data_IF_361072231081
#
_entry.id   IF_361072231081
#
_cell.length_a   1.000
_cell.length_b   1.000
_cell.length_c   1.000
_cell.angle_alpha   90.00
_cell.angle_beta   90.00
_cell.angle_gamma   90.00
#
_symmetry.space_group_name_H-M   'P 1'
#
loop_
_entity.id
_entity.type
_entity.pdbx_description
1 polymer ?
#
# COMPACT_ATOMS: atom_id res chain seq x y z
N UNK A 1 -12.65 -21.45 27.19
CA UNK A 1 -11.64 -23.12 26.41
C UNK A 1 -10.52 -23.33 27.42
N UNK A 2 -10.21 -24.95 27.79
CA UNK A 2 -9.27 -25.32 28.54
C UNK A 2 -8.31 -25.91 27.58
N UNK A 3 -7.12 -25.10 27.49
CA UNK A 3 -6.68 -25.35 25.84
C UNK A 3 -5.32 -26.31 26.50
N UNK A 4 -5.23 -26.97 26.80
CA UNK A 4 -4.79 -28.58 26.58
C UNK A 4 -4.10 -28.30 25.56
N UNK A 5 -2.87 -28.65 24.93
CA UNK A 5 -2.54 -29.21 24.09
C UNK A 5 -2.37 -27.97 22.73
N UNK A 6 -3.01 -26.98 23.71
CA UNK A 6 -3.17 -26.09 22.10
C UNK A 6 -1.92 -24.74 22.46
N UNK A 7 -1.28 -24.02 21.53
CA UNK A 7 -0.89 -22.58 22.53
C UNK A 7 -2.03 -21.53 22.19
N UNK A 8 -1.61 -20.40 23.13
CA UNK A 8 -1.94 -19.19 23.01
C UNK A 8 -0.94 -18.10 22.43
N UNK A 9 -1.83 -17.21 21.47
CA UNK A 9 -0.45 -16.45 20.79
C UNK A 9 -1.78 -15.04 21.28
N UNK A 10 -0.92 -14.28 20.35
CA UNK A 10 -1.60 -12.88 20.10
C UNK A 10 -2.51 -13.21 18.58
N UNK A 11 -3.42 -12.58 18.31
CA UNK A 11 -4.16 -12.84 16.95
C UNK A 11 -3.21 -12.19 16.09
N UNK A 12 -3.17 -12.88 14.76
CA UNK A 12 -2.01 -12.42 14.09
C UNK A 12 -2.28 -11.21 12.95
N UNK A 13 -1.60 -10.39 12.64
CA UNK A 13 -1.99 -9.21 11.92
C UNK A 13 -0.91 -9.61 10.50
N UNK A 14 -1.98 -9.49 9.40
CA UNK A 14 -1.59 -9.66 8.36
C UNK A 14 -1.28 -8.59 7.54
N UNK A 15 0.12 -8.09 7.32
CA UNK A 15 0.46 -6.46 7.11
C UNK A 15 1.02 -6.40 5.58
N UNK A 16 0.09 -7.23 4.21
CA UNK A 16 -0.46 -6.87 2.96
C UNK A 16 -1.18 -8.00 2.74
N UNK A 17 -2.33 -7.03 2.28
CA UNK A 17 -3.16 -6.95 2.15
C UNK A 17 -4.13 -6.39 1.16
N UNK A 18 -4.86 -6.56 0.45
CA UNK A 18 -5.80 -5.77 -0.88
C UNK A 18 -7.50 -6.19 -0.60
N UNK A 19 -7.41 -6.03 0.52
CA UNK A 19 -8.87 -6.45 1.61
C UNK A 19 -9.93 -5.24 1.37
N UNK A 20 -9.20 -3.80 0.77
CA UNK A 20 -10.13 -2.58 1.26
C UNK A 20 -11.53 -2.62 1.00
N UNK A 21 -11.83 -3.08 0.02
CA UNK A 21 -13.58 -3.23 -0.25
C UNK A 21 -14.04 -4.37 0.71
N UNK A 22 -13.36 -5.66 0.64
CA UNK A 22 -14.05 -6.62 1.04
C UNK A 22 -14.01 -6.75 2.20
N UNK A 23 -13.35 -5.91 3.31
CA UNK A 23 -13.67 -5.95 5.23
C UNK A 23 -14.68 -5.43 5.06
N UNK A 24 -15.47 -4.32 4.03
CA UNK A 24 -16.85 -4.56 4.25
C UNK A 24 -17.96 -4.55 3.61
N UNK A 25 -17.61 -5.32 2.88
CA UNK A 25 -18.84 -5.99 2.16
C UNK A 25 -19.10 -7.07 2.61
N UNK A 26 -17.79 -8.03 2.92
CA UNK A 26 -17.89 -9.26 3.74
C UNK A 26 -17.51 -9.04 5.47
N UNK A 27 -18.25 -8.86 6.40
CA UNK A 27 -17.75 -8.52 7.51
C UNK A 27 -17.11 -9.76 8.32
N UNK A 28 -17.86 -10.85 7.93
CA UNK A 28 -17.47 -12.04 8.73
C UNK A 28 -15.73 -12.10 8.64
N UNK A 29 -15.44 -11.69 6.81
CA UNK A 29 -14.00 -12.28 6.63
C UNK A 29 -13.22 -13.94 6.84
N UNK A 30 -14.41 -15.04 6.70
CA UNK A 30 -13.54 -16.01 7.18
C UNK A 30 -11.99 -15.65 6.18
N UNK A 31 -11.90 -16.27 5.02
CA UNK A 31 -10.54 -16.29 4.23
C UNK A 31 -9.56 -15.85 5.39
N UNK A 32 -9.68 -14.40 5.87
CA UNK A 32 -8.26 -14.17 7.38
C UNK A 32 -8.82 -15.10 8.71
N UNK A 33 -10.19 -15.02 9.08
CA UNK A 33 -10.28 -15.28 10.30
C UNK A 33 -10.10 -16.70 10.67
N UNK A 34 -9.93 -17.51 10.12
CA UNK A 34 -9.97 -18.93 9.54
C UNK A 34 -8.46 -19.14 9.99
N UNK A 35 -7.50 -18.36 9.69
CA UNK A 35 -6.29 -18.49 9.72
C UNK A 35 -5.79 -17.67 11.32
N UNK A 36 -6.41 -17.70 12.29
CA UNK A 36 -6.28 -16.78 13.15
C UNK A 36 -5.50 -15.43 12.96
N UNK A 37 -5.88 -14.64 11.76
CA UNK A 37 -5.56 -13.36 11.77
C UNK A 37 -6.79 -12.30 12.13
N UNK A 38 -6.48 -11.26 12.88
CA UNK A 38 -6.90 -10.51 13.95
C UNK A 38 -7.27 -8.98 13.66
N UNK A 39 -5.86 -8.58 12.51
CA UNK A 39 -6.09 -7.31 11.79
C UNK A 39 -5.18 -7.40 10.93
N UNK A 40 -5.83 -6.69 9.56
CA UNK A 40 -5.13 -6.51 8.55
C UNK A 40 -4.80 -5.08 8.40
N UNK A 41 -3.75 -5.04 7.56
CA UNK A 41 -3.37 -3.85 6.67
C UNK A 41 -3.52 -3.71 5.49
N UNK A 42 -4.48 -3.14 5.25
CA UNK A 42 -4.89 -2.79 3.36
C UNK A 42 -4.09 -1.23 2.83
N UNK A 43 -4.52 -1.06 1.51
CA UNK A 43 -4.51 -0.17 0.56
C UNK A 43 -2.22 -0.33 0.17
N UNK A 44 -1.85 -1.84 -0.09
CA UNK A 44 -0.74 -1.94 -0.70
C UNK A 44 -0.58 -1.97 -1.74
N UNK A 45 0.76 -2.00 -2.53
CA UNK A 45 1.31 -1.57 -3.98
C UNK A 45 1.17 -0.61 -4.24
N UNK A 46 0.61 0.46 -4.03
CA UNK A 46 -0.17 1.69 -4.52
C UNK A 46 -1.27 1.51 -4.99
N UNK A 47 -2.47 0.70 -4.49
CA UNK A 47 -3.81 0.68 -4.87
C UNK A 47 -4.15 0.62 -3.46
N UNK A 48 -5.31 2.02 -3.16
CA UNK A 48 -5.90 1.62 -2.02
C UNK A 48 -7.87 2.00 -2.52
N UNK A 49 -8.86 1.84 -1.52
CA UNK A 49 -10.19 2.45 -1.79
C UNK A 49 -10.21 3.44 -0.88
N UNK A 50 -9.57 3.76 0.06
CA UNK A 50 -9.22 5.30 0.80
C UNK A 50 -9.04 6.17 -0.47
N UNK A 51 -9.58 7.18 -0.47
CA UNK A 51 -9.43 8.25 -1.10
C UNK A 51 -9.16 8.41 -2.88
N UNK A 52 -9.58 7.08 -3.43
CA UNK A 52 -9.56 7.21 -4.65
C UNK A 52 -11.11 7.60 -5.03
N UNK A 53 -10.54 8.51 -6.23
CA UNK A 53 -11.75 8.68 -6.92
C UNK A 53 -11.97 8.58 -8.63
N UNK A 54 -12.96 7.75 -8.96
CA UNK A 54 -12.53 7.13 -10.40
C UNK A 54 -13.48 7.92 -11.06
N UNK A 55 -12.91 8.69 -12.22
CA UNK A 55 -13.45 9.44 -13.62
C UNK A 55 -13.79 8.55 -14.68
N UNK A 56 -13.05 7.67 -14.86
CA UNK A 56 -12.85 6.72 -16.16
C UNK A 56 -12.56 5.46 -15.99
N UNK A 57 -13.09 4.82 -15.30
CA UNK A 57 -13.52 3.46 -15.12
C UNK A 57 -12.39 2.60 -13.63
N UNK A 58 -11.88 1.97 -13.39
CA UNK A 58 -10.59 1.40 -12.64
C UNK A 58 -9.42 1.07 -13.16
N UNK A 59 -8.42 2.03 -13.18
CA UNK A 59 -7.05 1.59 -13.87
C UNK A 59 -6.60 0.55 -12.87
N UNK A 60 -5.40 -0.31 -13.86
CA UNK A 60 -4.96 -1.63 -13.48
C UNK A 60 -4.34 -0.92 -12.59
N UNK A 61 -3.86 -1.68 -10.98
CA UNK A 61 -4.20 -3.19 -10.85
C UNK A 61 -5.47 -2.63 -9.65
N UNK A 62 -5.75 -1.49 -9.53
CA UNK A 62 -6.59 -0.88 -8.81
C UNK A 62 -8.02 -1.77 -8.83
N UNK A 63 -8.04 -2.40 -10.08
CA UNK A 63 -9.46 -2.93 -10.23
C UNK A 63 -9.28 -4.37 -9.55
N UNK A 64 -8.15 -5.23 -9.08
CA UNK A 64 -8.25 -6.07 -8.07
C UNK A 64 -8.76 -5.85 -6.73
N UNK A 65 -9.34 -4.78 -6.47
CA UNK A 65 -10.28 -4.05 -5.27
C UNK A 65 -11.28 -4.65 -5.49
N UNK A 66 -11.55 -4.58 -6.87
CA UNK A 66 -13.18 -3.80 -7.09
C UNK A 66 -13.60 -3.42 -8.20
N UNK A 67 -15.00 -3.20 -8.47
CA UNK A 67 -15.35 -2.17 -9.62
C UNK A 67 -15.74 -1.03 -9.17
N UNK A 68 -15.64 -0.15 -10.35
CA UNK A 68 -15.46 1.02 -10.04
C UNK A 68 -16.78 1.55 -9.03
N UNK A 69 -18.13 1.33 -8.74
CA UNK A 69 -19.27 1.41 -8.17
C UNK A 69 -18.76 1.38 -6.43
N UNK A 70 -17.56 0.72 -6.31
CA UNK A 70 -17.33 -0.06 -4.99
C UNK A 70 -15.87 1.31 -4.62
N UNK A 71 -15.93 2.13 -5.01
CA UNK A 71 -14.85 3.00 -5.00
C UNK A 71 -15.36 4.16 -4.58
N UNK A 72 -15.86 4.03 -3.25
CA UNK A 72 -17.22 5.23 -2.49
C UNK A 72 -16.48 5.84 -1.39
N UNK A 73 -14.92 6.16 -1.20
CA UNK A 73 -14.69 6.67 0.17
C UNK A 73 -13.55 7.39 -0.49
N UNK A 74 -13.94 9.00 -0.35
CA UNK A 74 -13.22 9.94 -1.20
C UNK A 74 -12.52 10.64 0.31
N UNK A 75 -12.49 10.16 0.96
CA UNK A 75 -11.64 10.12 2.47
C UNK A 75 -10.94 9.01 3.02
N UNK A 76 -9.96 9.49 3.96
CA UNK A 76 -9.66 7.87 4.90
C UNK A 76 -11.13 8.22 6.19
N UNK A 77 -11.36 9.27 6.41
CA UNK A 77 -12.47 9.34 7.47
C UNK A 77 -13.49 8.64 6.86
N UNK A 78 -14.17 8.68 5.66
CA UNK A 78 -15.49 8.36 5.18
C UNK A 78 -15.12 7.03 4.84
N UNK A 79 -13.77 6.54 4.42
CA UNK A 79 -13.30 4.71 4.53
C UNK A 79 -13.71 4.16 5.88
N UNK A 80 -13.37 4.92 7.47
CA UNK A 80 -13.22 4.74 8.42
C UNK A 80 -14.42 4.31 8.76
N UNK A 81 -15.62 5.45 8.89
CA UNK A 81 -16.97 5.40 9.05
C UNK A 81 -17.92 4.32 8.26
N UNK A 82 -17.26 3.65 6.93
CA UNK A 82 -17.78 2.75 6.34
C UNK A 82 -17.86 1.45 7.16
N UNK A 83 -16.17 1.29 7.35
CA UNK A 83 -15.65 0.10 8.23
C UNK A 83 -16.08 0.06 9.53
N UNK A 84 -16.28 0.92 9.83
CA UNK A 84 -16.88 1.18 11.27
C UNK A 84 -18.96 0.81 11.13
N UNK A 85 -19.21 1.13 10.34
CA UNK A 85 -20.11 0.72 10.18
C UNK A 85 -20.94 -0.64 9.25
N UNK A 86 -19.67 -0.87 9.37
CA UNK A 86 -19.74 -2.20 8.74
C UNK A 86 -19.53 -3.73 9.58
N UNK A 87 -18.68 -3.21 10.73
CA UNK A 87 -18.13 -4.02 12.00
C UNK A 87 -17.67 -5.04 11.65
N UNK A 88 -16.17 -4.92 11.10
CA UNK A 88 -15.77 -6.52 10.22
C UNK A 88 -15.52 -7.88 11.56
N UNK A 89 -15.11 -8.55 11.80
CA UNK A 89 -14.46 -9.25 12.51
C UNK A 89 -13.24 -9.33 12.93
N UNK A 90 -12.41 -8.29 12.03
CA UNK A 90 -11.06 -8.34 12.01
C UNK A 90 -10.75 -6.54 11.92
N UNK A 91 -9.59 -6.11 13.03
CA UNK A 91 -9.04 -4.52 12.84
C UNK A 91 -8.42 -4.24 11.29
N UNK A 92 -8.77 -3.26 10.77
CA UNK A 92 -8.36 -2.78 10.06
C UNK A 92 -7.28 -1.18 9.99
N UNK A 93 -6.17 -1.39 9.08
CA UNK A 93 -5.16 0.09 9.01
C UNK A 93 -5.36 -0.06 7.58
N UNK A 94 -5.03 1.37 7.28
CA UNK A 94 -5.47 1.44 5.54
C UNK A 94 -3.88 2.57 5.60
N UNK A 95 -3.54 1.92 4.48
CA UNK A 95 -1.94 2.49 4.09
C UNK A 95 -2.59 3.67 2.45
N UNK A 96 -2.56 4.84 2.16
CA UNK A 96 -2.96 5.67 0.77
C UNK A 96 -1.77 4.60 -0.37
N UNK A 97 -2.34 4.47 -1.76
CA UNK A 97 -1.63 4.03 -3.00
C UNK A 97 -1.67 5.49 -4.10
N UNK A 98 -0.35 4.79 -3.79
CA UNK A 98 0.41 5.88 -5.10
C UNK A 98 -0.30 6.21 -6.46
N UNK A 99 -0.94 4.80 -6.89
CA UNK A 99 -1.72 4.73 -7.60
C UNK A 99 -3.00 5.45 -7.66
N UNK A 100 -3.41 5.51 -6.80
CA UNK A 100 -4.72 5.82 -6.36
C UNK A 100 -4.64 7.36 -6.48
N UNK A 101 -3.67 8.32 -5.91
CA UNK A 101 -3.30 9.38 -5.49
C UNK A 101 -3.10 9.76 -7.10
N UNK A 102 -2.10 9.54 -8.07
CA UNK A 102 -1.97 9.56 -9.87
C UNK A 102 -2.94 9.26 -10.36
N UNK A 103 -4.23 8.49 -9.75
CA UNK A 103 -5.70 8.39 -10.69
C UNK A 103 -6.41 9.77 -10.45
N UNK A 104 -6.08 10.48 -9.38
CA UNK A 104 -6.70 11.70 -9.06
C UNK A 104 -6.57 12.84 -9.76
N UNK A 105 -5.20 12.74 -9.67
CA UNK A 105 -4.71 14.06 -10.25
C UNK A 105 -4.13 14.00 -11.52
N UNK A 106 -3.85 13.23 -12.10
CA UNK A 106 -3.67 12.93 -13.53
C UNK A 106 -4.66 12.40 -14.54
N UNK A 107 -4.59 12.92 -15.85
CA UNK A 107 -5.47 12.65 -17.22
C UNK A 107 -4.79 11.15 -17.41
N UNK A 108 -3.83 11.45 -17.73
CA UNK A 108 -2.64 10.18 -18.40
C UNK A 108 -1.93 9.71 -16.91
N UNK A 109 -2.37 8.19 -16.81
CA UNK A 109 -0.96 7.52 -15.80
C UNK A 109 0.48 7.00 -16.26
N UNK A 110 0.36 6.96 -17.81
CA UNK A 110 1.42 6.20 -18.55
C UNK A 110 2.39 7.24 -18.66
N UNK A 111 2.75 8.69 -18.42
CA UNK A 111 3.68 9.32 -18.07
C UNK A 111 4.30 10.17 -16.83
N UNK A 112 5.42 10.63 -16.37
CA UNK A 112 5.84 11.52 -14.99
C UNK A 112 4.75 12.40 -15.10
N UNK A 113 4.37 12.31 -13.61
CA UNK A 113 3.90 13.67 -12.88
C UNK A 113 4.01 15.17 -13.24
N UNK A 114 3.47 15.95 -13.49
CA UNK A 114 4.09 17.36 -13.50
C UNK A 114 4.10 17.76 -11.79
N UNK A 115 5.02 18.83 -11.75
CA UNK A 115 5.06 19.52 -10.61
C UNK A 115 3.24 19.83 -9.71
N UNK A 116 2.15 20.34 -10.81
CA UNK A 116 1.32 20.43 -10.04
C UNK A 116 0.51 19.45 -9.45
N UNK A 117 0.89 18.32 -10.13
CA UNK A 117 0.24 17.09 -9.94
C UNK A 117 1.06 16.61 -8.43
N UNK A 118 2.27 16.47 -8.62
CA UNK A 118 2.85 16.13 -7.43
C UNK A 118 2.29 16.98 -6.16
N UNK A 119 2.43 18.21 -6.34
CA UNK A 119 1.66 19.08 -5.24
C UNK A 119 0.47 18.81 -4.61
N UNK A 120 -0.71 18.49 -5.71
CA UNK A 120 -1.70 17.75 -5.23
C UNK A 120 -2.09 16.76 -4.87
N UNK A 121 -1.17 15.47 -5.33
CA UNK A 121 -1.06 14.29 -4.15
C UNK A 121 -0.64 14.66 -3.00
N UNK A 122 0.28 15.52 -2.87
CA UNK A 122 1.27 15.75 -1.25
C UNK A 122 -0.03 15.99 -0.35
N UNK A 123 -0.78 17.05 -1.12
CA UNK A 123 -2.34 17.61 -0.12
C UNK A 123 -2.87 16.84 0.15
N UNK A 124 -3.30 15.67 -0.70
CA UNK A 124 -4.28 14.52 -0.64
C UNK A 124 -3.84 13.87 0.42
N UNK A 125 -2.21 13.28 0.00
CA UNK A 125 -1.41 12.61 1.11
C UNK A 125 -1.79 13.10 2.77
N UNK A 126 -1.54 14.21 2.81
CA UNK A 126 -0.72 14.85 3.98
C UNK A 126 -2.01 15.00 4.91
N UNK A 127 -3.56 15.02 4.10
CA UNK A 127 -4.82 15.09 4.71
C UNK A 127 -5.42 13.67 4.78
N UNK A 128 -4.85 12.97 3.91
CA UNK A 128 -5.22 11.38 4.33
C UNK A 128 -4.20 10.88 5.80
N UNK A 129 -3.10 11.21 5.73
CA UNK A 129 -2.26 10.85 7.16
C UNK A 129 -2.90 12.00 8.22
N UNK A 130 -3.38 12.89 8.38
CA UNK A 130 -4.07 13.58 9.23
C UNK A 130 -5.37 12.68 9.64
N UNK A 131 -6.18 12.45 9.13
CA UNK A 131 -7.30 11.30 9.00
C UNK A 131 -6.87 9.67 9.73
N UNK A 132 -5.60 9.68 9.46
CA UNK A 132 -5.45 8.31 10.52
C UNK A 132 -4.90 7.46 9.60
N UNK A 133 -4.68 7.77 8.25
CA UNK A 133 -3.76 6.97 7.38
C UNK A 133 -2.04 6.45 8.14
N UNK A 134 -1.85 5.14 7.52
CA UNK A 134 -1.08 4.57 8.37
C UNK A 134 0.94 4.73 7.30
N UNK A 135 0.19 5.47 6.41
CA UNK A 135 1.36 5.62 5.67
C UNK A 135 0.85 5.95 3.98
N UNK A 136 2.14 5.62 3.05
CA UNK A 136 2.07 5.30 1.37
C UNK A 136 2.17 4.12 1.13
N UNK A 137 1.57 2.94 0.11
CA UNK A 137 2.11 2.54 -0.45
C UNK A 137 2.38 2.95 -2.15
N UNK A 138 3.56 2.15 -2.91
CA UNK A 138 3.86 2.35 -4.29
C UNK A 138 3.62 1.04 -4.38
N UNK A 139 3.48 1.05 -6.06
CA UNK A 139 3.66 -0.11 -6.91
C UNK A 139 4.14 -0.24 -8.41
N UNK A 140 5.15 0.52 -8.29
CA UNK A 140 6.26 0.96 -9.18
C UNK A 140 6.60 -0.02 -10.54
N UNK A 141 6.07 -1.28 -10.48
CA UNK A 141 6.46 -2.35 -11.49
C UNK A 141 4.88 -2.62 -11.94
N UNK A 142 3.82 -1.24 -11.73
CA UNK A 142 2.67 -1.86 -12.34
C UNK A 142 2.90 -0.27 -13.57
N UNK A 143 2.12 -0.78 -15.08
CA UNK A 143 1.99 -0.02 -15.82
C UNK A 143 1.43 1.00 -15.50
N UNK A 144 0.40 1.45 -14.59
CA UNK A 144 0.10 2.64 -14.57
C UNK A 144 1.03 3.70 -13.42
N UNK A 145 1.84 3.15 -12.58
CA UNK A 145 2.85 3.66 -11.73
C UNK A 145 4.57 3.68 -12.29
N UNK A 146 4.80 3.22 -13.21
CA UNK A 146 5.89 2.79 -14.29
C UNK A 146 6.97 3.45 -14.25
N UNK A 147 6.25 4.65 -15.16
CA UNK A 147 6.61 5.87 -15.33
C UNK A 147 6.74 7.01 -14.22
N UNK A 148 6.45 6.95 -13.01
CA UNK A 148 6.85 7.52 -11.78
C UNK A 148 8.13 7.68 -11.51
N UNK A 149 9.07 8.70 -11.49
CA UNK A 149 9.93 9.05 -10.98
C UNK A 149 10.21 8.31 -9.53
N UNK A 150 11.79 8.30 -9.23
CA UNK A 150 11.98 8.33 -7.98
C UNK A 150 11.60 9.59 -7.18
N UNK A 151 12.38 10.91 -7.34
CA UNK A 151 11.75 11.62 -7.04
C UNK A 151 10.10 12.44 -6.50
N UNK A 152 9.13 11.76 -7.98
CA UNK A 152 7.86 11.71 -7.73
C UNK A 152 7.50 11.37 -6.14
N UNK A 153 8.42 9.89 -5.93
CA UNK A 153 7.58 8.99 -5.09
C UNK A 153 8.56 10.32 -3.37
N UNK A 154 9.82 10.36 -3.72
CA UNK A 154 10.05 10.92 -2.71
C UNK A 154 9.72 12.10 -2.16
N UNK A 155 8.98 13.24 -3.07
CA UNK A 155 8.32 14.29 -2.91
C UNK A 155 6.98 13.88 -1.72
N UNK A 156 6.57 12.71 -2.57
CA UNK A 156 5.27 12.24 -1.17
C UNK A 156 6.21 11.63 0.01
N UNK A 157 6.81 11.02 0.27
CA UNK A 157 7.30 10.41 1.26
C UNK A 157 7.97 11.46 2.22
N UNK A 158 8.15 12.92 1.92
CA UNK A 158 8.51 13.91 3.09
C UNK A 158 7.13 14.04 3.73
N UNK A 159 5.76 13.78 3.46
CA UNK A 159 4.69 14.04 4.49
C UNK A 159 4.54 12.78 5.43
N UNK A 160 5.09 11.82 5.40
CA UNK A 160 4.99 10.72 5.89
C UNK A 160 5.38 11.05 7.78
N UNK A 161 7.16 11.76 7.55
CA UNK A 161 7.42 11.44 8.88
C UNK A 161 7.01 12.77 9.82
N UNK A 162 6.17 13.74 9.38
CA UNK A 162 5.63 14.70 10.29
C UNK A 162 4.31 13.77 11.13
N UNK A 163 3.69 12.66 10.79
CA UNK A 163 2.82 12.10 11.28
C UNK A 163 2.96 10.89 11.59
N UNK A 164 4.19 10.54 11.24
CA UNK A 164 4.76 9.12 11.91
C UNK A 164 4.66 7.89 11.22
N UNK A 165 4.28 8.25 9.95
CA UNK A 165 3.37 7.23 8.62
C UNK A 165 4.99 6.77 7.95
N UNK A 166 4.49 5.38 7.34
CA UNK A 166 5.25 4.56 6.90
C UNK A 166 5.32 4.56 5.59
N UNK A 167 6.24 4.02 4.84
CA UNK A 167 6.32 3.91 2.71
C UNK A 167 6.97 2.29 2.70
N UNK A 168 5.58 1.92 2.30
CA UNK A 168 5.33 0.71 1.36
C UNK A 168 5.73 0.65 0.61
N UNK A 169 6.46 -0.23 -0.47
CA UNK A 169 6.86 -0.53 -1.68
C UNK A 169 6.35 -1.93 -2.04
N UNK A 170 5.84 -2.42 -3.24
CA UNK A 170 5.98 -3.61 -4.40
C UNK A 170 7.24 -2.55 -5.55
N UNK A 171 8.61 -3.08 -5.02
CA UNK A 171 9.34 -2.72 -5.95
C UNK A 171 9.24 -2.42 -7.57
N UNK A 172 10.32 -1.58 -8.20
CA UNK A 172 10.00 -1.39 -9.50
C UNK A 172 10.31 -2.68 -10.26
N UNK A 173 11.02 -3.42 -9.61
CA UNK A 173 11.41 -4.80 -10.28
C UNK A 173 11.98 -5.71 -9.19
N UNK A 174 11.66 -6.96 -9.16
CA UNK A 174 11.85 -7.91 -8.21
C UNK A 174 12.65 -9.35 -9.40
N UNK A 175 12.91 -8.71 -10.43
CA UNK A 175 13.47 -9.50 -11.46
C UNK A 175 15.25 -9.80 -11.33
N UNK A 176 15.68 -9.37 -12.50
CA UNK A 176 17.01 -9.01 -13.00
C UNK A 176 17.59 -7.82 -12.11
N UNK A 177 17.47 -6.33 -12.40
CA UNK A 177 17.55 -5.08 -11.23
C UNK A 177 16.85 -5.12 -9.99
N UNK A 178 16.54 -6.56 -9.43
CA UNK A 178 16.00 -6.13 -8.08
C UNK A 178 17.08 -5.09 -6.97
N UNK A 179 18.11 -4.95 -7.01
CA UNK A 179 19.32 -4.65 -6.29
C UNK A 179 19.31 -2.96 -6.51
N UNK A 180 18.84 -2.68 -7.63
CA UNK A 180 18.32 -1.08 -7.59
C UNK A 180 17.09 -0.82 -7.22
N UNK A 181 16.51 -1.83 -7.60
CA UNK A 181 14.92 -1.35 -7.26
C UNK A 181 14.71 -1.53 -5.71
N UNK A 182 15.95 -2.19 -4.86
CA UNK A 182 15.93 -2.24 -3.39
C UNK A 182 16.55 -0.40 -3.29
N UNK A 183 18.08 -0.20 -3.80
CA UNK A 183 18.54 1.49 -3.35
C UNK A 183 17.61 2.52 -3.75
N UNK A 184 16.37 2.07 -4.85
CA UNK A 184 15.95 3.32 -4.77
C UNK A 184 14.70 3.39 -3.78
N UNK A 185 13.86 2.15 -3.35
CA UNK A 185 13.14 2.12 -2.05
C UNK A 185 14.03 2.74 -0.77
N UNK A 186 14.87 2.61 -0.64
CA UNK A 186 16.12 3.13 0.61
C UNK A 186 16.62 4.62 0.29
N UNK A 187 16.91 4.98 -0.83
CA UNK A 187 16.82 5.98 -0.91
C UNK A 187 16.17 6.98 -1.08
N UNK A 188 14.60 6.51 -1.30
CA UNK A 188 12.92 7.48 -0.91
C UNK A 188 12.86 7.35 0.95
N UNK A 189 13.02 6.38 1.57
CA UNK A 189 13.42 6.06 2.68
C UNK A 189 14.07 7.06 3.53
N UNK A 190 15.18 7.24 2.89
CA UNK A 190 16.22 7.85 4.02
C UNK A 190 16.39 9.79 3.21
N UNK A 191 15.50 9.81 2.15
CA UNK A 191 14.86 11.08 2.30
C UNK A 191 14.10 11.24 2.52
N UNK A 192 12.90 10.98 2.82
CA UNK A 192 11.75 11.27 3.57
C UNK A 192 12.00 10.69 5.64
N UNK A 193 13.15 10.56 5.69
CA UNK A 193 13.15 10.32 6.91
C UNK A 193 12.54 8.97 7.70
N UNK A 194 11.93 8.11 6.49
CA UNK A 194 11.01 7.10 6.91
C UNK A 194 10.74 5.73 7.03
N UNK A 195 10.64 4.61 7.70
CA UNK A 195 10.19 3.52 7.87
C UNK A 195 10.06 2.60 6.18
N UNK A 196 10.63 1.78 5.91
CA UNK A 196 10.66 1.54 4.43
C UNK A 196 10.13 0.01 5.06
N UNK A 197 9.25 -0.52 4.32
CA UNK A 197 8.60 -1.87 4.09
C UNK A 197 9.15 -2.48 2.67
N UNK A 198 9.48 -3.39 2.46
CA UNK A 198 9.59 -4.08 1.10
C UNK A 198 8.30 -5.36 1.30
N UNK A 199 7.54 -5.14 0.43
CA UNK A 199 6.65 -5.71 0.17
C UNK A 199 6.64 -7.23 -0.72
N UNK A 200 6.11 -8.43 0.08
CA UNK A 200 5.98 -9.56 -0.53
C UNK A 200 7.53 -9.89 -1.27
N UNK A 201 8.96 -9.79 -1.00
CA UNK A 201 10.29 -9.52 -1.19
C UNK A 201 10.17 -11.09 -1.84
N UNK A 202 10.63 -11.14 -3.08
CA UNK A 202 11.15 -12.01 -3.92
C UNK A 202 12.52 -12.15 -5.08
N UNK A 203 12.89 -12.96 -5.00
CA UNK A 203 13.89 -12.76 -6.42
C UNK A 203 13.12 -13.50 -7.84
N UNK A 204 12.26 -12.85 -8.71
CA UNK A 204 11.61 -13.58 -9.49
C UNK A 204 12.42 -13.81 -10.96
N UNK A 205 12.52 -15.41 -11.02
CA UNK A 205 13.04 -15.88 -12.44
C UNK A 205 14.23 -17.00 -12.34
N UNK A 206 13.97 -17.85 -13.48
CA UNK A 206 14.29 -19.09 -13.19
C UNK A 206 15.95 -19.36 -12.99
N UNK A 207 16.58 -18.08 -13.03
CA UNK A 207 17.95 -18.02 -12.79
C UNK A 207 18.63 -17.55 -11.30
N UNK A 208 17.57 -17.68 -10.60
CA UNK A 208 18.03 -17.34 -9.21
C UNK A 208 17.12 -17.93 -8.25
N UNK A 209 17.49 -19.85 -8.31
CA UNK A 209 17.27 -20.90 -7.21
C UNK A 209 17.92 -20.54 -6.32
N UNK A 210 18.10 -19.73 -5.25
CA UNK A 210 19.11 -19.47 -4.44
C UNK A 210 19.32 -18.15 -3.48
N UNK A 211 19.35 -18.02 -2.49
CA UNK A 211 19.55 -17.00 -1.58
C UNK A 211 20.45 -16.02 -2.43
N UNK A 212 20.30 -14.70 -2.67
CA UNK A 212 21.50 -13.94 -3.00
C UNK A 212 22.16 -13.32 -1.56
N UNK A 213 23.24 -13.65 -1.02
CA UNK A 213 24.13 -13.13 0.24
C UNK A 213 23.87 -11.52 0.30
N UNK A 214 23.53 -11.07 -0.52
CA UNK A 214 23.75 -9.50 -0.66
C UNK A 214 22.71 -9.07 -0.23
N UNK A 215 21.67 -9.58 -0.20
CA UNK A 215 20.12 -9.22 0.15
C UNK A 215 20.20 -9.30 1.51
N UNK A 216 20.62 -10.12 2.26
CA UNK A 216 20.68 -9.89 3.75
C UNK A 216 21.67 -8.86 4.42
N UNK A 217 22.58 -8.72 3.77
CA UNK A 217 23.90 -7.74 4.14
C UNK A 217 23.32 -6.13 3.84
N UNK A 218 22.04 -6.04 3.03
CA UNK A 218 21.95 -4.30 3.36
C UNK A 218 20.88 -3.93 4.06
N UNK A 219 20.76 -4.64 5.51
CA UNK A 219 19.73 -4.33 6.27
C UNK A 219 20.69 -4.37 7.19
N UNK A 220 21.76 -3.92 7.75
CA UNK A 220 22.47 -3.55 8.79
C UNK A 220 22.92 -1.93 8.66
#
# INVERSE_FOLDING_TARGET
>A
MTGRGACWAPGFIDVHTHDDINVIRMPAYLPKLSQGVTTVIVGNCGISAATATLRDGVPDPMNLLGEQEHFVYPTVDAYAQAVEAAKPSLNVGTLIGHTALRNNHMDDLFRPATDTEIAGMRVQLRDALRQGALGLSSGLAYASAFQSTTEEVMALAEELAAEGGIYTTHLRSEFEPILEALDEAFRIGRHGNVPVVVSHHKCAGAKKLGPHPRDAGLLR
#
